data_IF_172525376618
#
_entry.id   IF_172525376618
#
_cell.length_a   1.000
_cell.length_b   1.000
_cell.length_c   1.000
_cell.angle_alpha   90.00
_cell.angle_beta   90.00
_cell.angle_gamma   90.00
#
_symmetry.space_group_name_H-M   'P 1'
#
loop_
_entity.id
_entity.type
_entity.pdbx_description
1 polymer ?
#
# COMPACT_ATOMS: atom_id res chain seq x y z
N UNK A 1 21.22 21.63 12.64
CA UNK A 1 19.27 21.62 12.85
C UNK A 1 19.14 22.22 10.98
N UNK A 2 20.04 23.63 11.00
CA UNK A 2 19.69 24.22 10.18
C UNK A 2 20.07 22.94 8.59
N UNK A 3 21.16 22.38 8.89
CA UNK A 3 21.71 21.70 7.66
C UNK A 3 20.82 20.57 8.08
N UNK A 4 20.37 19.93 8.80
CA UNK A 4 19.44 18.74 8.93
C UNK A 4 18.06 19.53 8.19
N UNK A 5 17.55 20.48 8.82
CA UNK A 5 16.20 20.59 8.37
C UNK A 5 16.25 21.02 6.73
N UNK A 6 17.46 21.57 5.45
CA UNK A 6 17.78 21.83 4.22
C UNK A 6 17.69 20.23 4.01
N UNK A 7 18.22 19.34 4.44
CA UNK A 7 18.41 17.90 3.75
C UNK A 7 16.88 17.63 3.26
N UNK A 8 16.19 17.75 4.69
CA UNK A 8 14.65 17.02 4.92
C UNK A 8 13.99 18.02 4.07
N UNK A 9 14.14 19.24 3.66
CA UNK A 9 13.26 19.75 2.87
C UNK A 9 13.94 19.85 1.24
N UNK A 10 15.01 19.36 0.54
CA UNK A 10 14.94 18.66 -0.92
C UNK A 10 14.29 17.40 -0.97
N UNK A 11 15.03 16.28 0.38
CA UNK A 11 14.09 15.06 0.22
C UNK A 11 12.58 15.39 0.15
N UNK A 12 12.62 16.17 0.92
CA UNK A 12 10.47 16.05 0.85
C UNK A 12 10.20 16.63 -0.37
N UNK A 13 10.50 17.59 -1.16
CA UNK A 13 10.38 17.90 -2.24
C UNK A 13 9.86 16.92 -3.47
N UNK A 14 10.71 15.84 -3.14
CA UNK A 14 11.23 14.91 -4.73
C UNK A 14 9.77 13.79 -3.64
N UNK A 15 9.75 13.72 -2.39
CA UNK A 15 8.54 12.86 -2.09
C UNK A 15 7.41 13.59 -2.09
N UNK A 16 7.37 14.89 -1.87
CA UNK A 16 5.79 15.49 -1.91
C UNK A 16 5.29 15.12 -3.31
N UNK A 17 6.13 15.27 -4.40
CA UNK A 17 6.22 15.05 -5.55
C UNK A 17 5.65 13.85 -6.22
N UNK A 18 6.08 12.98 -5.41
CA UNK A 18 5.80 11.31 -5.74
C UNK A 18 4.52 11.30 -4.85
N UNK A 19 4.71 11.60 -3.99
CA UNK A 19 3.14 11.50 -2.90
C UNK A 19 1.88 12.01 -3.74
N UNK A 20 2.31 13.28 -4.40
CA UNK A 20 1.26 13.54 -5.08
C UNK A 20 0.91 12.77 -6.35
N UNK A 21 1.64 12.16 -6.72
CA UNK A 21 1.22 11.53 -7.86
C UNK A 21 0.84 9.81 -7.46
N UNK A 22 1.31 9.67 -6.20
CA UNK A 22 0.74 8.08 -5.89
C UNK A 22 -0.72 8.67 -5.35
N UNK A 23 -0.62 9.78 -4.71
CA UNK A 23 -2.44 9.92 -4.26
C UNK A 23 -3.34 10.19 -5.49
N UNK A 24 -2.81 11.01 -6.73
CA UNK A 24 -3.54 10.73 -7.76
C UNK A 24 -4.44 9.58 -8.13
N UNK A 25 -3.50 8.65 -8.27
CA UNK A 25 -3.53 7.24 -8.14
C UNK A 25 -4.38 6.79 -7.73
N UNK A 26 -4.48 6.61 -6.44
CA UNK A 26 -5.09 6.32 -5.28
C UNK A 26 -6.24 6.70 -5.42
N UNK A 27 -7.26 8.73 -5.74
CA UNK A 27 -7.78 9.00 -5.69
C UNK A 27 -8.83 8.03 -7.13
N UNK A 28 -8.29 8.03 -8.16
CA UNK A 28 -8.82 7.27 -9.11
C UNK A 28 -9.58 6.01 -9.18
N UNK A 29 -8.66 5.53 -8.12
CA UNK A 29 -9.01 3.57 -8.10
C UNK A 29 -10.04 3.99 -6.75
N UNK A 30 -10.19 5.02 -5.95
CA UNK A 30 -10.94 5.23 -4.72
C UNK A 30 -12.62 5.34 -5.53
N UNK A 31 -12.45 6.37 -7.08
CA UNK A 31 -13.25 7.09 -7.56
C UNK A 31 -13.91 5.76 -8.89
N UNK A 32 -13.13 4.50 -8.47
CA UNK A 32 -13.88 3.23 -9.57
C UNK A 32 -14.57 2.71 -8.82
N UNK A 33 -14.49 2.61 -7.35
CA UNK A 33 -15.48 2.18 -6.61
C UNK A 33 -14.78 0.80 -6.55
N UNK A 34 -14.08 0.48 -5.52
CA UNK A 34 -13.50 -0.87 -5.57
C UNK A 34 -13.75 -1.18 -3.52
N UNK A 35 -13.76 -2.06 -2.71
CA UNK A 35 -14.12 -2.50 -1.74
C UNK A 35 -12.54 -2.75 -0.80
N UNK A 36 -13.32 -3.13 0.32
CA UNK A 36 -11.70 -3.07 0.77
C UNK A 36 -11.14 -4.61 0.61
N UNK A 37 -11.66 -5.61 0.48
CA UNK A 37 -10.92 -6.96 -0.30
C UNK A 37 -10.37 -6.60 -1.27
N UNK A 38 -11.08 -5.71 -2.23
CA UNK A 38 -10.55 -5.48 -3.55
C UNK A 38 -8.75 -4.60 -2.96
N UNK A 39 -9.27 -4.03 -2.34
CA UNK A 39 -7.92 -2.86 -1.91
C UNK A 39 -6.59 -4.09 -1.45
N UNK A 40 -7.48 -4.80 -0.32
CA UNK A 40 -6.36 -5.55 -0.70
C UNK A 40 -5.88 -6.29 -1.51
N UNK A 41 -6.28 -6.87 -2.16
CA UNK A 41 -5.72 -7.81 -3.53
C UNK A 41 -5.07 -6.48 -4.32
N UNK A 42 -5.39 -5.15 -4.05
CA UNK A 42 -4.95 -4.21 -5.18
C UNK A 42 -3.51 -4.51 -4.85
N UNK A 43 -3.30 -4.05 -3.38
CA UNK A 43 -1.74 -4.06 -2.46
C UNK A 43 -0.88 -4.79 -3.00
N UNK A 44 -1.75 -6.25 -3.19
CA UNK A 44 -0.78 -7.32 -2.87
C UNK A 44 -0.52 -7.54 -4.51
N UNK A 45 -0.96 -6.98 -5.77
CA UNK A 45 -0.77 -7.20 -6.94
C UNK A 45 0.20 -5.79 -7.15
N UNK A 46 0.40 -5.00 -6.79
CA UNK A 46 0.83 -4.38 -6.92
C UNK A 46 2.76 -4.23 -5.76
N UNK A 47 2.35 -4.98 -5.47
CA UNK A 47 3.55 -5.37 -4.18
C UNK A 47 4.30 -6.35 -4.87
N UNK A 48 3.84 -7.38 -6.07
CA UNK A 48 4.35 -8.21 -6.58
C UNK A 48 5.82 -7.23 -8.00
N UNK A 49 4.96 -5.45 -7.90
CA UNK A 49 5.94 -5.24 -9.32
C UNK A 49 6.84 -4.55 -8.55
N UNK A 50 7.51 -5.14 -7.44
CA UNK A 50 8.41 -4.07 -6.50
C UNK A 50 10.13 -4.79 -7.18
N UNK A 51 10.73 -4.62 -7.52
CA UNK A 51 11.98 -4.69 -7.40
C UNK A 51 12.68 -5.69 -6.31
N UNK A 52 12.53 -5.27 -5.37
CA UNK A 52 13.20 -5.77 -4.19
C UNK A 52 12.25 -6.97 -3.64
N UNK A 53 12.83 -8.04 -3.82
CA UNK A 53 12.21 -9.32 -3.12
C UNK A 53 11.70 -9.48 -2.12
N UNK A 54 13.03 -9.28 -0.83
CA UNK A 54 11.95 -9.18 0.28
C UNK A 54 10.78 -8.22 0.54
N UNK A 55 11.13 -7.02 0.12
CA UNK A 55 10.24 -6.48 0.08
C UNK A 55 8.87 -6.73 -0.28
N UNK A 56 9.13 -6.87 -1.17
CA UNK A 56 7.71 -7.43 -2.25
C UNK A 56 7.11 -8.83 -1.44
N UNK A 57 7.97 -9.75 -0.88
CA UNK A 57 7.71 -10.54 -0.26
C UNK A 57 6.74 -10.35 1.10
N UNK A 58 7.79 -9.63 1.81
CA UNK A 58 7.10 -9.14 3.32
C UNK A 58 5.08 -8.76 2.97
N UNK A 59 5.34 -7.61 1.90
CA UNK A 59 4.26 -6.82 1.79
C UNK A 59 3.30 -7.68 1.48
N UNK A 60 3.42 -8.21 0.26
CA UNK A 60 2.62 -9.62 -0.27
C UNK A 60 1.89 -10.80 1.01
N UNK A 61 3.08 -11.02 1.60
CA UNK A 61 2.73 -12.00 3.07
C UNK A 61 1.60 -11.37 3.79
N UNK A 62 1.50 -10.05 4.12
CA UNK A 62 1.07 -8.95 5.19
C UNK A 62 -0.47 -9.40 4.25
N UNK A 63 -0.35 -8.52 3.13
CA UNK A 63 -1.67 -8.32 2.12
C UNK A 63 -2.22 -9.97 2.27
N UNK A 64 -1.62 -11.19 2.47
CA UNK A 64 -2.63 -12.44 1.80
C UNK A 64 -2.89 -12.95 3.42
N UNK A 65 -2.35 -12.06 4.52
CA UNK A 65 -2.64 -12.31 5.82
C UNK A 65 -4.01 -11.89 6.46
N UNK A 66 -4.05 -10.51 5.41
CA UNK A 66 -5.20 -9.35 5.63
C UNK A 66 -6.59 -10.48 5.07
N UNK A 67 -6.15 -10.39 3.99
CA UNK A 67 -7.02 -11.14 3.44
C UNK A 67 -7.30 -12.46 4.02
N UNK A 68 -6.54 -13.55 4.14
CA UNK A 68 -7.35 -15.13 4.84
C UNK A 68 -7.62 -14.67 5.90
N UNK A 69 -7.15 -13.45 7.43
CA UNK A 69 -8.50 -13.05 8.32
C UNK A 69 -9.74 -12.84 8.09
N UNK A 70 -10.14 -12.02 7.09
CA UNK A 70 -11.43 -11.68 7.02
C UNK A 70 -11.76 -12.85 6.32
N UNK A 71 -11.44 -14.55 5.95
CA UNK A 71 -12.07 -14.90 4.84
C UNK A 71 -12.04 -16.02 6.29
N UNK A 72 -10.94 -15.98 7.22
CA UNK A 72 -10.97 -16.95 8.34
C UNK A 72 -12.33 -16.53 9.18
N UNK A 73 -11.77 -15.45 9.45
CA UNK A 73 -13.28 -14.95 10.11
C UNK A 73 -14.38 -14.73 10.04
N UNK A 74 -15.03 -14.71 9.08
CA UNK A 74 -16.17 -15.53 7.60
C UNK A 74 -16.79 -16.65 8.30
N UNK A 75 -15.33 -17.48 7.92
CA UNK A 75 -15.65 -19.15 8.02
C UNK A 75 -16.09 -19.33 9.40
N UNK A 76 -15.33 -18.32 10.95
CA UNK A 76 -15.38 -19.03 12.44
C UNK A 76 -16.79 -18.77 12.33
N UNK A 77 -17.63 -17.56 11.98
CA UNK A 77 -18.66 -16.98 12.21
C UNK A 77 -19.60 -18.09 11.62
N UNK A 78 -19.53 -19.22 10.55
CA UNK A 78 -20.42 -20.00 9.74
C UNK A 78 -20.39 -21.33 10.69
N UNK A 79 -19.11 -21.75 11.42
CA UNK A 79 -19.19 -22.56 12.59
C UNK A 79 -19.48 -21.71 13.45
#
# INVERSE_FOLDING_TARGET
MPADDKSTSRVDSADAIDSIKCREVVQEILDFGINQKQLLILIKLLALELENNETMKEITKLANQAIEIKTTHKTTILV
#
